data_IF_264670592928
#
_entry.id   IF_264670592928
#
_cell.length_a   1.000
_cell.length_b   1.000
_cell.length_c   1.000
_cell.angle_alpha   90.00
_cell.angle_beta   90.00
_cell.angle_gamma   90.00
#
_symmetry.space_group_name_H-M   'P 1'
#
loop_
_entity.id
_entity.type
_entity.pdbx_description
1 polymer ?
#
# COMPACT_ATOMS: atom_id res chain seq x y z
N UNK A 1 5.33 -0.86 -17.89
CA UNK A 1 6.15 0.12 -16.74
C UNK A 1 5.33 1.47 -17.19
N UNK A 2 4.68 2.11 -16.24
CA UNK A 2 4.57 3.38 -16.78
C UNK A 2 5.40 4.16 -16.76
N UNK A 3 5.83 4.65 -17.57
CA UNK A 3 7.32 5.53 -17.78
C UNK A 3 6.77 6.86 -17.34
N UNK A 4 5.74 7.46 -17.18
CA UNK A 4 5.42 9.03 -16.84
C UNK A 4 4.64 8.69 -15.76
N UNK A 5 4.56 7.65 -14.92
CA UNK A 5 4.08 8.06 -13.23
C UNK A 5 4.24 8.67 -12.17
N UNK A 6 5.81 8.78 -12.41
CA UNK A 6 6.67 9.44 -11.44
C UNK A 6 7.44 10.83 -11.93
N UNK A 7 7.35 10.78 -13.14
CA UNK A 7 7.92 11.88 -13.61
C UNK A 7 8.37 13.38 -13.37
N UNK A 8 7.25 13.88 -12.70
CA UNK A 8 6.73 14.70 -12.20
C UNK A 8 5.75 14.91 -10.91
N UNK A 9 6.33 13.97 -9.86
CA UNK A 9 5.66 13.87 -8.73
C UNK A 9 6.18 15.03 -8.04
N UNK A 10 5.05 15.82 -7.20
CA UNK A 10 5.25 17.19 -6.58
C UNK A 10 5.75 16.73 -4.98
N UNK A 11 5.60 17.72 -4.01
CA UNK A 11 6.10 17.48 -2.24
C UNK A 11 4.26 17.08 -1.91
N UNK A 12 4.53 16.41 -0.43
CA UNK A 12 3.26 16.11 0.01
C UNK A 12 3.25 16.19 1.71
N UNK A 13 2.72 16.68 2.21
CA UNK A 13 2.58 17.10 3.70
C UNK A 13 1.10 16.63 4.37
N UNK A 14 1.30 15.59 5.48
CA UNK A 14 0.38 15.78 6.66
C UNK A 14 0.30 16.97 7.52
N UNK A 15 -1.27 17.32 7.37
CA UNK A 15 -1.02 18.77 8.15
C UNK A 15 -1.26 18.67 9.91
N UNK A 16 -1.55 17.09 9.89
CA UNK A 16 -1.82 16.76 11.59
C UNK A 16 -1.28 16.57 12.01
N UNK A 17 0.10 15.50 11.20
CA UNK A 17 0.82 15.02 12.11
C UNK A 17 2.43 15.75 11.76
N UNK A 18 1.96 16.76 10.63
CA UNK A 18 3.46 17.87 9.87
C UNK A 18 4.06 16.93 9.21
N UNK A 19 3.57 15.53 9.42
CA UNK A 19 5.12 14.65 7.98
C UNK A 19 5.09 15.25 6.69
N UNK A 20 6.38 15.47 6.48
CA UNK A 20 6.42 16.33 5.00
C UNK A 20 7.55 15.38 4.40
N UNK A 21 6.79 15.45 2.76
CA UNK A 21 8.13 14.51 1.83
C UNK A 21 8.32 15.27 0.96
N UNK A 22 9.55 15.78 0.65
CA UNK A 22 9.61 16.31 -0.86
C UNK A 22 9.63 15.65 -1.96
N UNK A 23 9.75 16.10 -3.10
CA UNK A 23 9.60 15.41 -4.62
C UNK A 23 10.35 14.06 -4.41
N UNK A 24 11.60 14.01 -3.67
CA UNK A 24 12.81 12.88 -3.97
C UNK A 24 12.31 12.25 -3.24
N UNK A 25 12.19 12.70 -1.32
CA UNK A 25 11.57 11.40 -0.36
C UNK A 25 10.49 10.33 -1.24
N UNK A 26 9.60 11.20 -1.58
CA UNK A 26 7.93 10.88 -1.70
C UNK A 26 8.32 9.49 -3.07
N UNK A 27 9.41 10.00 -3.93
CA UNK A 27 9.84 9.19 -5.43
C UNK A 27 10.54 7.99 -4.13
N UNK A 28 11.08 8.01 -3.45
CA UNK A 28 12.29 7.14 -3.08
C UNK A 28 11.34 5.83 -2.18
N UNK A 29 10.56 6.29 -1.28
CA UNK A 29 8.89 6.15 -0.55
C UNK A 29 8.04 5.02 -1.46
N UNK A 30 7.80 5.70 -2.92
CA UNK A 30 7.23 4.58 -3.86
C UNK A 30 8.48 3.71 -4.02
N UNK A 31 9.53 3.09 -4.73
CA UNK A 31 10.66 2.22 -4.94
C UNK A 31 10.64 1.65 -4.15
N UNK A 32 10.48 2.06 -2.92
CA UNK A 32 10.57 1.07 -1.66
C UNK A 32 9.77 -0.05 -1.80
N UNK A 33 7.91 0.29 -1.57
CA UNK A 33 7.17 -0.09 -1.75
C UNK A 33 6.96 -0.53 -2.96
N UNK A 34 7.64 -0.74 -4.20
CA UNK A 34 7.69 -1.08 -5.36
C UNK A 34 8.34 -3.00 -4.83
N UNK A 35 9.53 -2.39 -4.55
CA UNK A 35 10.69 -3.93 -4.45
C UNK A 35 9.71 -4.88 -3.33
N UNK A 36 9.21 -3.93 -2.25
CA UNK A 36 8.58 -4.56 -0.94
C UNK A 36 7.33 -5.53 -1.39
N UNK A 37 6.76 -4.83 -2.47
CA UNK A 37 5.61 -5.65 -2.79
C UNK A 37 5.69 -6.51 -3.75
N UNK A 38 6.87 -6.27 -4.51
CA UNK A 38 7.30 -7.29 -5.47
C UNK A 38 7.63 -8.45 -4.93
N UNK A 39 8.58 -8.57 -4.03
CA UNK A 39 9.07 -9.31 -2.89
C UNK A 39 8.11 -10.15 -2.20
N UNK A 40 7.10 -9.93 -1.71
CA UNK A 40 6.05 -10.24 -1.19
C UNK A 40 5.23 -11.74 -2.45
N UNK A 41 5.36 -11.06 -3.66
CA UNK A 41 4.50 -11.57 -4.54
C UNK A 41 3.26 -11.43 -5.04
N UNK A 42 2.94 -9.64 -4.88
CA UNK A 42 1.98 -8.87 -5.59
C UNK A 42 2.36 -8.53 -7.13
N UNK A 43 1.59 -9.19 -7.65
CA UNK A 43 1.84 -8.99 -9.51
C UNK A 43 1.09 -8.33 -9.91
N UNK A 44 0.99 -8.21 -11.44
CA UNK A 44 -0.13 -8.16 -12.04
C UNK A 44 -1.30 -8.32 -12.19
N UNK A 45 -2.48 -7.95 -12.12
CA UNK A 45 -3.81 -7.97 -12.23
C UNK A 45 -4.32 -8.48 -10.57
N UNK A 46 -3.45 -8.44 -9.66
CA UNK A 46 -4.09 -8.57 -8.28
C UNK A 46 -4.66 -7.45 -8.37
N UNK A 47 -6.45 -7.62 -7.09
CA UNK A 47 -6.77 -6.90 -6.77
C UNK A 47 -6.09 -6.74 -5.33
N UNK A 48 -5.76 -5.48 -4.70
CA UNK A 48 -4.96 -5.04 -3.52
C UNK A 48 -5.75 -4.21 -2.76
N UNK A 49 -6.43 -4.49 -1.32
CA UNK A 49 -6.98 -3.72 -0.48
C UNK A 49 -6.19 -3.16 0.01
N UNK A 50 -6.33 -1.41 -0.02
CA UNK A 50 -5.59 -0.72 1.05
C UNK A 50 -6.65 -0.60 2.52
N UNK A 51 -5.82 -0.83 3.53
CA UNK A 51 -7.08 -0.97 4.59
C UNK A 51 -6.22 0.80 5.60
N UNK A 52 -5.65 1.62 5.14
CA UNK A 52 -5.53 2.63 5.78
C UNK A 52 -5.78 3.91 4.80
N UNK A 53 -5.81 5.27 5.46
CA UNK A 53 -5.70 6.25 4.67
C UNK A 53 -5.65 7.95 5.30
N UNK A 54 -5.28 8.89 4.65
CA UNK A 54 -5.20 10.17 5.54
C UNK A 54 -4.25 9.89 6.61
N UNK A 55 -3.05 9.78 5.77
CA UNK A 55 -1.52 10.11 5.63
C UNK A 55 -0.76 9.65 4.76
N UNK A 56 0.56 10.30 4.25
CA UNK A 56 0.92 10.67 3.02
C UNK A 56 1.53 8.96 2.81
N UNK A 57 1.71 8.15 3.14
CA UNK A 57 2.08 6.76 3.19
C UNK A 57 1.42 6.26 2.15
N UNK A 58 -0.20 6.27 2.30
CA UNK A 58 -1.42 5.86 0.86
C UNK A 58 -1.13 6.17 -0.11
N UNK A 59 -0.25 7.56 -0.41
CA UNK A 59 -0.43 7.79 -1.70
C UNK A 59 0.96 6.81 -2.47
N UNK A 60 2.00 6.58 -1.57
CA UNK A 60 2.94 6.29 -2.21
C UNK A 60 2.72 4.46 -1.95
N UNK A 61 1.82 3.87 -1.23
CA UNK A 61 1.35 2.88 -1.98
C UNK A 61 0.10 2.39 -2.54
N UNK A 62 -0.40 3.01 -2.81
CA UNK A 62 -1.49 3.49 -4.21
C UNK A 62 -0.16 3.50 -5.33
N UNK A 63 0.63 4.44 -5.64
CA UNK A 63 1.21 4.67 -6.73
C UNK A 63 2.28 3.03 -7.05
N UNK A 64 2.60 2.68 -5.91
CA UNK A 64 3.57 1.39 -5.96
C UNK A 64 3.06 0.25 -6.73
N UNK A 65 1.54 -0.15 -5.98
CA UNK A 65 1.01 -0.83 -7.03
C UNK A 65 0.37 -0.60 -8.25
N UNK A 66 0.03 0.88 -8.67
CA UNK A 66 -0.21 0.98 -9.57
C UNK A 66 0.89 0.75 -10.90
N UNK A 67 2.32 0.74 -10.19
CA UNK A 67 3.70 0.53 -11.14
C UNK A 67 3.25 -0.75 -11.02
N UNK A 68 3.36 -1.77 -10.94
CA UNK A 68 3.24 -3.02 -10.13
C UNK A 68 1.96 -3.78 -11.39
N UNK A 69 1.43 -2.86 -11.92
CA UNK A 69 0.03 -3.01 -12.68
C UNK A 69 -1.02 -3.86 -11.76
N UNK A 70 -0.94 -3.82 -10.17
CA UNK A 70 -1.81 -4.51 -9.58
C UNK A 70 -3.05 -3.07 -9.52
N UNK A 71 -4.42 -3.59 -8.87
CA UNK A 71 -5.40 -2.79 -8.93
C UNK A 71 -5.59 -2.53 -7.22
N UNK A 72 -5.81 -1.27 -7.07
CA UNK A 72 -5.90 -0.61 -5.20
C UNK A 72 -7.42 -0.79 -5.00
N UNK A 73 -7.69 -1.63 -4.08
CA UNK A 73 -8.99 -1.33 -3.89
C UNK A 73 -8.83 -0.48 -2.03
N UNK A 74 -9.23 0.91 -2.30
CA UNK A 74 -9.22 1.62 -1.26
C UNK A 74 -10.42 1.76 -0.32
N UNK A 75 -10.32 1.56 0.66
CA UNK A 75 -11.47 0.88 1.86
C UNK A 75 -10.99 2.11 3.18
N UNK A 76 -12.08 2.81 3.77
CA UNK A 76 -12.16 3.31 5.01
C UNK A 76 -11.88 2.40 6.33
N UNK A 77 -11.36 3.46 7.18
CA UNK A 77 -10.66 2.67 8.14
C UNK A 77 -11.66 2.30 9.22
N UNK A 78 -13.20 2.90 9.19
CA UNK A 78 -14.44 2.36 9.49
C UNK A 78 -15.13 1.36 8.88
N UNK A 79 -14.62 0.98 7.82
CA UNK A 79 -15.86 -0.19 7.05
C UNK A 79 -16.19 -0.79 8.37
N UNK A 80 -17.18 -1.43 8.26
CA UNK A 80 -18.15 -2.23 8.69
C UNK A 80 -17.32 -4.02 8.57
N UNK A 81 -17.68 -4.77 9.44
CA UNK A 81 -17.23 -6.14 9.14
C UNK A 81 -17.96 -6.79 8.08
N UNK A 82 -19.34 -6.71 8.04
CA UNK A 82 -20.08 -7.26 6.96
C UNK A 82 -19.68 -6.56 5.59
N UNK A 83 -19.63 -5.55 5.57
CA UNK A 83 -18.95 -4.62 4.35
C UNK A 83 -17.36 -5.08 3.70
N UNK A 84 -16.62 -4.91 4.96
CA UNK A 84 -15.26 -5.82 4.69
C UNK A 84 -15.23 -7.08 3.98
N UNK A 85 -16.69 -7.99 4.97
CA UNK A 85 -16.49 -9.30 4.12
C UNK A 85 -17.04 -9.01 2.90
N UNK A 86 -18.03 -8.21 2.25
CA UNK A 86 -18.71 -7.94 0.61
C UNK A 86 -17.11 -7.59 -0.18
N UNK A 87 -16.55 -6.58 0.52
CA UNK A 87 -16.11 -6.16 -0.35
C UNK A 87 -14.54 -6.83 -0.66
N UNK A 88 -14.45 -8.15 0.20
CA UNK A 88 -13.12 -9.36 0.01
C UNK A 88 -13.84 -10.16 -0.79
N UNK A 89 -14.83 -10.39 -0.90
CA UNK A 89 -15.46 -11.59 -1.37
C UNK A 89 -15.28 -11.01 -3.36
N UNK A 90 -16.21 -10.29 -3.46
CA UNK A 90 -15.93 -9.18 -4.76
C UNK A 90 -14.84 -9.23 -5.29
N UNK A 91 -13.44 -8.79 -4.33
CA UNK A 91 -12.20 -8.47 -4.96
C UNK A 91 -11.65 -9.72 -5.83
N UNK A 92 -11.80 -10.43 -4.74
CA UNK A 92 -10.96 -11.95 -4.07
C UNK A 92 -9.61 -11.94 -4.10
N UNK A 93 -9.38 -10.54 -3.15
CA UNK A 93 -8.06 -9.59 -3.06
C UNK A 93 -7.51 -10.74 -1.80
N UNK A 94 -6.40 -11.41 -1.95
CA UNK A 94 -5.29 -12.30 -1.34
C UNK A 94 -4.45 -11.42 -0.36
N UNK A 95 -4.15 -9.72 -0.42
CA UNK A 95 -3.54 -8.80 -0.41
C UNK A 95 -3.87 -7.47 0.37
N UNK A 96 -3.84 -7.63 1.94
CA UNK A 96 -4.34 -6.29 2.48
C UNK A 96 -3.13 -5.82 3.30
N UNK A 97 -2.93 -4.40 2.51
CA UNK A 97 -1.99 -2.88 2.85
C UNK A 97 -2.89 -2.63 4.15
N UNK A 98 -1.75 -2.30 5.29
CA UNK A 98 -2.36 -1.90 6.18
C UNK A 98 -0.79 -1.21 6.96
N UNK A 99 -1.20 0.17 7.94
CA UNK A 99 0.07 0.96 8.09
C UNK A 99 0.04 0.51 9.66
N UNK A 100 0.86 0.14 10.39
CA UNK A 100 1.59 -0.86 11.68
C UNK A 100 0.02 -1.33 12.16
N UNK A 101 -1.24 -1.30 11.93
CA UNK A 101 -1.67 -1.88 12.69
C UNK A 101 -2.95 -2.26 11.88
N UNK A 102 -3.60 -3.68 12.35
CA UNK A 102 -5.04 -4.38 11.65
C UNK A 102 -6.21 -3.53 12.27
N UNK A 103 -6.69 -3.00 11.30
CA UNK A 103 -7.98 -2.12 12.03
C UNK A 103 -8.81 -3.32 12.50
N UNK A 104 -9.32 -3.19 13.86
CA UNK A 104 -10.12 -3.92 14.84
C UNK A 104 -11.10 -4.75 14.32
N UNK A 105 -12.02 -3.74 13.50
CA UNK A 105 -12.87 -4.58 12.54
C UNK A 105 -12.99 -5.83 12.03
N UNK A 106 -11.91 -5.63 10.98
CA UNK A 106 -11.26 -5.92 10.13
C UNK A 106 -10.71 -7.68 10.27
N UNK A 107 -9.88 -7.44 11.79
CA UNK A 107 -9.35 -8.71 12.44
C UNK A 107 -9.71 -9.47 12.38
N UNK A 108 -11.27 -9.37 12.51
CA UNK A 108 -12.57 -10.17 13.15
C UNK A 108 -12.98 -10.66 11.70
N UNK A 109 -12.50 -10.88 10.39
CA UNK A 109 -13.06 -11.19 9.05
C UNK A 109 -13.06 -12.65 9.30
N UNK A 110 -13.68 -13.35 8.67
CA UNK A 110 -13.83 -14.61 8.43
C UNK A 110 -13.00 -14.99 7.68
N UNK A 111 -12.99 -14.41 6.49
CA UNK A 111 -11.82 -15.11 5.42
C UNK A 111 -9.86 -14.64 6.02
N UNK A 112 -9.84 -16.13 6.58
CA UNK A 112 -7.90 -16.40 7.28
C UNK A 112 -7.02 -16.67 6.04
N UNK A 113 -7.23 -16.61 4.91
CA UNK A 113 -6.38 -16.91 4.01
C UNK A 113 -6.02 -15.28 3.43
N UNK A 114 -5.77 -14.37 4.05
CA UNK A 114 -5.23 -12.89 3.84
C UNK A 114 -4.00 -12.59 4.31
N UNK A 115 -3.59 -12.15 3.61
CA UNK A 115 -1.81 -11.56 3.67
C UNK A 115 -1.95 -10.38 4.47
N UNK A 116 -1.99 -10.16 5.29
CA UNK A 116 -1.64 -8.77 6.12
C UNK A 116 0.08 -8.16 5.77
N UNK A 117 -0.38 -7.01 5.21
CA UNK A 117 1.10 -6.23 4.63
C UNK A 117 1.52 -4.87 5.42
N UNK A 118 2.59 -4.97 6.08
CA UNK A 118 2.68 -3.61 7.10
C UNK A 118 3.84 -2.94 6.40
N UNK A 119 3.07 -1.54 5.89
CA UNK A 119 4.07 -1.15 4.82
C UNK A 119 5.24 0.08 5.91
N UNK A 120 4.86 -0.09 7.29
CA UNK A 120 5.77 0.21 7.74
C UNK A 120 7.66 -0.84 7.72
N UNK A 121 6.77 -1.63 7.66
CA UNK A 121 8.10 -2.92 7.83
C UNK A 121 9.13 -2.84 6.63
N UNK A 122 8.34 -1.77 5.39
CA UNK A 122 9.42 -1.89 4.38
C UNK A 122 11.03 -1.19 4.49
N UNK A 123 11.46 -1.74 4.41
CA UNK A 123 12.56 -1.75 4.94
C UNK A 123 13.32 -0.94 3.84
N UNK A 124 14.14 0.54 4.35
CA UNK A 124 14.58 1.55 3.24
C UNK A 124 16.49 1.05 2.93
N UNK A 125 16.16 0.29 3.54
CA UNK A 125 17.73 -0.78 3.58
C UNK A 125 18.09 -1.64 2.08
N UNK A 126 17.16 -2.74 1.99
CA UNK A 126 16.65 -3.54 1.27
C UNK A 126 17.34 -3.95 -0.03
N UNK A 127 17.65 -2.10 -0.75
CA UNK A 127 17.62 -2.17 -2.47
C UNK A 127 19.63 -2.38 -2.53
N UNK A 128 20.18 -1.48 -1.18
CA UNK A 128 21.70 -1.26 -1.63
C UNK A 128 22.34 -2.72 -1.64
N UNK A 129 21.43 -4.11 -1.60
CA UNK A 129 22.63 -5.07 -2.20
C UNK A 129 22.20 -5.92 -3.70
N UNK A 130 21.46 -4.99 -3.95
CA UNK A 130 21.50 -5.41 -5.68
C UNK A 130 21.56 -4.79 -6.89
N UNK A 131 22.61 -3.91 -6.17
CA UNK A 131 23.35 -2.64 -6.96
C UNK A 131 24.64 -3.02 -6.94
N UNK A 132 25.53 -4.15 -6.59
CA UNK A 132 27.04 -4.06 -6.43
C UNK A 132 27.45 -5.53 -7.79
#
# INVERSE_FOLDING_TARGET
MYPFLFSDLGNIKDYETGEFWNKNEFFQEIKYRIGYFKNIGIKKNDKVIIAHGNNIRFFADLFALWHLNASAVCIDNNVGISEFDNIISVCKSSFIIINRKIPYKISKSKYKKIHFVDTMKCNRDILDLNNR
#
